data_IF_732304652347
#
_entry.id   IF_732304652347
#
_cell.length_a   1.000
_cell.length_b   1.000
_cell.length_c   1.000
_cell.angle_alpha   90.00
_cell.angle_beta   90.00
_cell.angle_gamma   90.00
#
_symmetry.space_group_name_H-M   'P 1'
#
loop_
_entity.id
_entity.type
_entity.pdbx_description
1 polymer ?
#
# COMPACT_ATOMS: atom_id res chain seq x y z
N UNK A 1 4.41 31.86 -20.22
CA UNK A 1 4.96 32.63 -19.14
C UNK A 1 4.50 32.00 -18.00
N UNK A 2 5.37 31.80 -17.60
CA UNK A 2 5.15 31.03 -15.91
C UNK A 2 4.26 31.93 -14.64
N UNK A 3 3.47 31.85 -14.23
CA UNK A 3 3.12 32.75 -12.96
C UNK A 3 4.28 32.35 -12.09
N UNK A 4 4.27 33.57 -11.49
CA UNK A 4 4.98 33.48 -10.10
C UNK A 4 3.84 33.32 -8.91
N UNK A 5 4.42 32.43 -8.59
CA UNK A 5 3.75 31.84 -7.32
C UNK A 5 4.55 32.59 -6.12
N UNK A 6 3.10 33.66 -5.67
CA UNK A 6 3.65 34.20 -4.45
C UNK A 6 4.09 33.53 -3.12
N UNK A 7 5.42 33.80 -3.10
CA UNK A 7 5.71 32.98 -1.77
C UNK A 7 4.87 33.45 -0.54
N UNK A 8 4.24 32.74 0.02
CA UNK A 8 3.91 32.93 1.66
C UNK A 8 4.65 33.85 2.34
N UNK A 9 4.72 34.90 2.83
CA UNK A 9 5.41 35.86 3.44
C UNK A 9 4.31 36.33 4.95
N UNK A 10 5.16 36.89 5.84
CA UNK A 10 4.26 36.86 7.28
C UNK A 10 3.17 37.67 7.11
N UNK A 11 2.81 38.37 6.34
CA UNK A 11 2.21 39.24 6.05
C UNK A 11 1.12 38.81 5.43
N UNK A 12 1.16 37.90 4.30
CA UNK A 12 0.13 37.25 3.83
C UNK A 12 -0.34 35.79 3.82
N UNK A 13 0.35 35.50 5.22
CA UNK A 13 -0.45 34.16 6.00
C UNK A 13 -1.70 34.32 6.56
N UNK A 14 -2.21 33.31 6.25
CA UNK A 14 -4.02 33.32 6.80
C UNK A 14 -3.97 32.17 7.70
N UNK A 15 -3.99 32.15 8.77
CA UNK A 15 -3.69 30.80 9.62
C UNK A 15 -4.79 30.13 9.95
N UNK A 16 -6.20 31.10 9.68
CA UNK A 16 -7.53 30.45 10.47
C UNK A 16 -7.91 29.89 9.25
N UNK A 17 -7.54 29.74 7.59
CA UNK A 17 -7.75 29.60 6.77
C UNK A 17 -8.15 28.00 6.38
N UNK A 18 -9.03 27.23 6.73
CA UNK A 18 -9.50 25.67 6.87
C UNK A 18 -8.81 25.06 5.10
N UNK A 19 -8.02 24.41 5.23
CA UNK A 19 -7.23 23.84 4.25
C UNK A 19 -8.06 22.31 3.59
N UNK A 20 -8.57 22.39 2.63
CA UNK A 20 -9.59 21.20 1.53
C UNK A 20 -8.45 20.11 1.84
N UNK A 21 -9.33 18.99 2.34
CA UNK A 21 -8.19 17.38 2.37
C UNK A 21 -7.70 17.12 1.38
N UNK A 22 -7.99 17.52 0.11
CA UNK A 22 -6.87 17.33 -1.13
C UNK A 22 -5.71 18.37 -1.04
N UNK A 23 -5.72 19.46 -0.59
CA UNK A 23 -4.82 20.61 -0.68
C UNK A 23 -3.63 19.39 0.63
N UNK A 24 -4.12 19.07 1.91
CA UNK A 24 -3.48 18.52 2.96
C UNK A 24 -2.83 17.08 2.36
N UNK A 25 -3.49 16.73 1.48
CA UNK A 25 -2.81 15.08 0.77
C UNK A 25 -1.64 15.63 0.16
N UNK A 26 -2.23 16.55 -0.55
CA UNK A 26 -1.20 16.95 -2.08
C UNK A 26 0.10 17.35 -1.24
N UNK A 27 0.31 18.32 -0.20
CA UNK A 27 1.41 18.37 1.03
C UNK A 27 2.23 17.27 1.19
N UNK A 28 1.28 16.81 1.74
CA UNK A 28 2.17 15.59 2.59
C UNK A 28 2.82 14.38 1.42
N UNK A 29 1.82 14.23 0.24
CA UNK A 29 2.53 14.07 -1.25
C UNK A 29 4.11 14.27 -1.11
N UNK A 30 3.98 15.52 -1.09
CA UNK A 30 5.57 16.21 -1.74
C UNK A 30 6.17 16.02 -0.77
N UNK A 31 5.97 16.05 0.60
CA UNK A 31 7.43 15.91 1.56
C UNK A 31 7.27 14.24 1.43
N UNK A 32 6.95 13.65 1.53
CA UNK A 32 6.77 11.76 1.33
C UNK A 32 7.91 11.67 -0.03
N UNK A 33 7.40 12.63 -1.14
CA UNK A 33 8.14 12.21 -2.79
C UNK A 33 9.45 12.50 -1.76
N UNK A 34 9.91 13.12 -1.09
CA UNK A 34 11.24 13.87 -0.89
C UNK A 34 11.74 15.26 -1.55
N UNK A 35 10.58 16.02 -2.49
CA UNK A 35 10.67 16.95 -2.99
C UNK A 35 10.72 18.31 -1.97
N UNK A 36 10.03 18.18 -0.98
CA UNK A 36 10.46 19.22 0.47
C UNK A 36 10.26 18.26 1.48
N UNK A 37 11.28 19.11 2.40
CA UNK A 37 11.42 18.76 4.15
C UNK A 37 10.00 19.09 4.31
N UNK A 38 9.88 18.57 5.38
CA UNK A 38 8.90 19.14 6.34
C UNK A 38 8.82 20.88 7.20
N UNK A 39 10.07 21.05 7.21
CA UNK A 39 10.34 22.83 7.68
C UNK A 39 10.15 23.49 6.02
N UNK A 40 10.67 22.78 5.09
CA UNK A 40 10.48 23.51 3.78
C UNK A 40 8.88 23.34 3.47
N UNK A 41 8.23 22.51 3.53
CA UNK A 41 6.69 22.38 3.58
C UNK A 41 6.12 23.33 4.30
N UNK A 42 6.15 23.33 5.41
CA UNK A 42 5.56 24.75 5.92
C UNK A 42 6.14 26.21 6.00
N UNK A 43 7.13 26.24 5.51
CA UNK A 43 7.36 27.28 4.86
C UNK A 43 6.65 28.14 4.03
N UNK A 44 6.86 27.06 3.06
CA UNK A 44 5.83 27.11 1.32
C UNK A 44 4.73 27.10 1.97
N UNK A 45 4.11 26.95 2.82
CA UNK A 45 2.66 27.02 2.19
C UNK A 45 1.91 27.34 3.98
N UNK A 46 2.73 28.36 4.80
CA UNK A 46 2.79 28.88 5.56
C UNK A 46 1.99 28.61 6.44
N UNK A 47 2.55 27.29 6.81
CA UNK A 47 1.93 26.30 8.20
C UNK A 47 2.84 25.51 9.18
N UNK A 48 1.97 25.31 10.20
CA UNK A 48 2.70 24.76 11.36
C UNK A 48 3.70 23.58 11.04
N UNK A 49 4.70 23.41 11.48
CA UNK A 49 5.53 22.10 11.13
C UNK A 49 4.86 21.37 12.11
N UNK A 50 4.07 21.49 12.89
CA UNK A 50 3.25 20.07 14.38
C UNK A 50 2.10 19.44 12.84
N UNK A 51 1.48 20.62 12.28
CA UNK A 51 0.47 20.31 11.32
C UNK A 51 0.73 19.57 10.55
N UNK A 52 1.75 19.76 9.89
CA UNK A 52 2.59 19.02 8.66
C UNK A 52 2.59 17.39 9.21
N UNK A 53 3.59 17.45 10.57
CA UNK A 53 4.01 16.14 11.41
C UNK A 53 2.29 15.09 11.18
N UNK A 54 1.23 15.92 11.92
CA UNK A 54 0.18 15.26 12.44
C UNK A 54 -0.50 15.10 11.19
N UNK A 55 -0.53 15.64 10.01
CA UNK A 55 -0.88 14.77 8.83
C UNK A 55 -0.24 13.97 8.20
N UNK A 56 0.93 13.89 8.03
CA UNK A 56 1.82 13.05 7.75
C UNK A 56 1.32 10.92 8.65
N UNK A 57 1.25 11.80 9.77
CA UNK A 57 1.11 10.58 10.73
C UNK A 57 -0.55 9.95 10.10
N UNK A 58 -1.49 11.02 10.69
CA UNK A 58 -2.68 10.68 9.71
C UNK A 58 -3.09 10.17 8.62
N UNK A 59 -2.11 10.27 7.25
CA UNK A 59 -2.22 10.14 6.57
C UNK A 59 -1.37 9.00 5.90
N UNK A 60 -0.55 8.56 6.92
CA UNK A 60 0.37 7.14 6.71
C UNK A 60 -0.47 6.16 7.33
N UNK A 61 -1.15 6.19 8.57
CA UNK A 61 -2.10 5.19 9.24
C UNK A 61 -3.06 4.92 8.24
N UNK A 62 -3.40 5.62 7.34
CA UNK A 62 -4.47 4.77 6.02
C UNK A 62 -3.47 4.67 4.99
N UNK A 63 -2.06 4.27 4.72
CA UNK A 63 -1.32 4.41 3.44
C UNK A 63 -1.39 2.95 3.12
N UNK A 64 -1.87 1.82 4.29
CA UNK A 64 -1.61 0.47 3.86
C UNK A 64 -2.83 0.05 3.66
N UNK A 65 -4.16 0.75 2.82
CA UNK A 65 -4.78 -0.09 1.75
C UNK A 65 -4.20 -0.52 0.78
N UNK A 66 -4.30 -1.80 -0.12
CA UNK A 66 -3.20 -2.18 -1.11
C UNK A 66 -4.29 -2.06 -2.27
N UNK A 67 -5.44 -1.41 -2.50
CA UNK A 67 -6.66 -0.81 -3.15
C UNK A 67 -6.79 0.57 -3.53
N UNK A 68 -6.19 1.79 -2.89
CA UNK A 68 -6.38 2.84 -2.77
C UNK A 68 -5.19 3.68 -3.72
N UNK A 69 -4.26 3.10 -3.99
CA UNK A 69 -3.07 3.68 -4.90
C UNK A 69 -3.13 3.49 -6.31
N UNK A 70 -3.60 2.47 -6.86
CA UNK A 70 -4.24 1.93 -8.75
C UNK A 70 -4.46 3.45 -9.23
N UNK A 71 -5.37 3.88 -8.72
CA UNK A 71 -6.27 4.48 -9.61
C UNK A 71 -5.85 6.39 -10.02
N UNK A 72 -4.90 7.13 -8.89
CA UNK A 72 -4.59 8.14 -9.57
C UNK A 72 -2.87 8.24 -10.27
N UNK A 73 -2.52 7.09 -10.11
CA UNK A 73 -0.74 7.42 -10.84
C UNK A 73 -0.72 6.90 -12.26
N UNK A 74 -2.07 6.19 -13.07
CA UNK A 74 -2.13 5.62 -14.50
C UNK A 74 -1.92 6.90 -15.73
N UNK A 75 -2.14 7.89 -15.35
CA UNK A 75 -2.47 9.34 -16.39
C UNK A 75 -1.03 9.36 -17.09
N UNK A 76 0.27 9.22 -16.14
CA UNK A 76 1.60 10.11 -16.89
C UNK A 76 2.61 9.00 -16.84
N UNK A 77 2.30 7.77 -16.74
CA UNK A 77 3.12 6.23 -16.62
C UNK A 77 3.15 6.01 -17.68
N UNK A 78 4.64 6.06 -18.49
CA UNK A 78 5.11 5.64 -19.84
C UNK A 78 4.91 4.14 -19.97
N UNK A 79 4.34 3.58 -21.42
CA UNK A 79 3.73 2.20 -21.32
C UNK A 79 4.79 1.27 -20.90
N UNK A 80 6.28 1.46 -21.08
CA UNK A 80 7.67 0.78 -20.62
C UNK A 80 7.82 0.88 -19.31
N UNK A 81 7.36 1.63 -18.36
CA UNK A 81 6.86 1.61 -17.14
C UNK A 81 5.58 0.83 -17.10
N UNK A 82 5.17 0.44 -17.17
CA UNK A 82 3.64 -0.22 -16.80
C UNK A 82 4.13 -1.63 -16.91
N UNK A 83 4.79 -1.85 -18.24
CA UNK A 83 5.02 -3.67 -18.38
C UNK A 83 6.26 -3.80 -17.62
N UNK A 84 7.34 -3.01 -17.16
CA UNK A 84 7.82 -3.76 -15.93
C UNK A 84 7.20 -3.67 -14.84
N UNK A 85 6.53 -2.82 -14.23
CA UNK A 85 5.61 -3.31 -13.28
C UNK A 85 4.79 -4.45 -13.30
N UNK A 86 4.40 -4.64 -14.11
CA UNK A 86 3.34 -5.81 -14.71
C UNK A 86 4.08 -7.30 -14.59
N UNK A 87 5.30 -7.08 -15.24
CA UNK A 87 6.64 -8.26 -15.57
C UNK A 87 6.71 -8.55 -14.00
N UNK A 88 6.87 -7.41 -12.97
CA UNK A 88 7.77 -7.79 -11.73
C UNK A 88 6.18 -8.21 -10.82
N UNK A 89 4.94 -8.08 -11.06
CA UNK A 89 3.91 -8.63 -10.48
C UNK A 89 3.60 -9.87 -10.97
N UNK A 90 4.03 -10.43 -11.95
CA UNK A 90 3.67 -11.65 -12.95
C UNK A 90 5.00 -12.48 -12.35
N UNK A 91 6.07 -12.65 -12.40
CA UNK A 91 7.03 -13.06 -11.13
C UNK A 91 6.72 -12.97 -10.08
N UNK A 92 5.85 -11.97 -8.57
CA UNK A 92 6.00 -12.15 -7.78
C UNK A 92 4.56 -13.05 -7.65
N UNK A 93 3.67 -13.00 -8.33
CA UNK A 93 2.50 -14.14 -8.27
C UNK A 93 2.93 -15.40 -8.53
N UNK A 94 3.83 -15.75 -9.49
CA UNK A 94 4.45 -17.10 -9.85
C UNK A 94 5.01 -17.64 -8.58
N UNK A 95 5.34 -16.86 -8.12
CA UNK A 95 6.88 -17.11 -7.23
C UNK A 95 5.81 -17.90 -5.59
N UNK A 96 4.49 -16.85 -5.66
CA UNK A 96 3.91 -17.17 -4.22
C UNK A 96 3.03 -18.70 -4.59
N UNK A 97 2.63 -18.73 -5.86
CA UNK A 97 1.80 -19.66 -6.65
C UNK A 97 2.67 -21.10 -6.48
N UNK A 98 3.97 -21.40 -6.56
CA UNK A 98 4.92 -22.33 -7.12
C UNK A 98 5.07 -22.56 -5.42
N UNK A 99 5.53 -21.24 -4.15
CA UNK A 99 5.32 -22.09 -2.67
C UNK A 99 4.31 -22.06 -2.31
N UNK A 100 2.72 -21.59 -2.67
CA UNK A 100 1.50 -22.63 -1.86
C UNK A 100 1.22 -24.12 -2.86
N UNK A 101 1.37 -24.25 -3.88
CA UNK A 101 1.87 -25.83 -4.26
C UNK A 101 2.60 -26.49 -4.10
N UNK A 102 4.11 -26.25 -3.20
CA UNK A 102 5.21 -26.85 -2.74
C UNK A 102 4.50 -27.35 -1.17
N UNK A 103 3.73 -26.59 -0.81
CA UNK A 103 3.45 -26.15 0.37
C UNK A 103 2.20 -27.30 0.85
N UNK A 104 1.32 -27.52 -0.12
CA UNK A 104 0.22 -28.25 -0.36
C UNK A 104 0.57 -29.38 -0.59
N UNK A 105 1.75 -30.25 -1.11
CA UNK A 105 2.07 -31.22 -1.84
C UNK A 105 2.90 -31.51 -0.55
N UNK A 106 4.11 -31.10 0.06
CA UNK A 106 4.20 -31.28 1.36
C UNK A 106 2.94 -32.01 2.42
N UNK A 107 2.03 -31.20 2.83
CA UNK A 107 1.19 -31.49 3.51
C UNK A 107 0.36 -32.78 3.22
N UNK A 108 0.07 -33.16 1.86
CA UNK A 108 -0.25 -34.28 1.70
C UNK A 108 0.39 -35.67 1.58
N UNK A 109 1.99 -35.20 1.40
CA UNK A 109 2.77 -36.38 1.18
C UNK A 109 3.09 -36.32 2.89
N UNK A 110 3.29 -35.40 4.06
CA UNK A 110 3.01 -36.06 5.09
C UNK A 110 1.75 -36.60 6.07
N UNK A 111 0.71 -36.19 5.18
CA UNK A 111 -0.15 -37.36 5.73
C UNK A 111 -0.01 -38.44 5.45
N UNK A 112 0.27 -38.95 4.15
CA UNK A 112 0.32 -40.27 3.49
C UNK A 112 1.07 -41.22 4.17
N UNK A 113 3.09 -40.55 4.84
CA UNK A 113 3.66 -41.27 5.54
C UNK A 113 3.20 -41.01 6.76
N UNK A 114 2.31 -40.51 7.81
CA UNK A 114 1.83 -40.46 8.86
C UNK A 114 0.60 -41.53 8.55
N UNK A 115 -0.25 -41.98 7.77
CA UNK A 115 -1.31 -43.10 7.87
C UNK A 115 -0.43 -44.10 7.48
N UNK A 116 0.94 -44.29 6.79
CA UNK A 116 1.30 -45.46 6.75
C UNK A 116 2.50 -45.88 8.01
N UNK A 117 2.64 -44.64 8.97
CA UNK A 117 3.52 -45.33 9.75
C UNK A 117 3.20 -45.34 11.01
N UNK A 118 1.82 -44.88 11.31
CA UNK A 118 0.75 -44.87 12.45
C UNK A 118 -0.64 -45.61 12.03
N UNK A 119 -0.54 -46.29 11.12
CA UNK A 119 -1.58 -47.18 10.52
C UNK A 119 -3.19 -46.58 10.74
N UNK A 120 -3.28 -45.47 11.06
CA UNK A 120 -4.20 -44.68 11.45
C UNK A 120 -4.57 -44.29 10.24
N UNK A 121 -5.79 -43.95 9.55
CA UNK A 121 -6.44 -43.24 8.63
C UNK A 121 -6.60 -42.12 8.93
N UNK A 122 -6.24 -40.70 8.52
CA UNK A 122 -6.02 -39.47 8.59
C UNK A 122 -7.68 -38.87 8.10
N UNK A 123 -7.38 -39.01 6.48
CA UNK A 123 -8.03 -38.97 5.67
C UNK A 123 -9.51 -38.81 5.86
N UNK A 124 -10.60 -38.16 5.87
CA UNK A 124 -11.55 -38.50 5.42
C UNK A 124 -12.17 -39.14 4.51
N UNK A 125 -12.85 -40.10 4.50
CA UNK A 125 -13.72 -41.37 3.22
C UNK A 125 -15.00 -40.13 2.56
N UNK A 126 -14.95 -39.97 1.18
CA UNK A 126 -15.72 -39.16 0.60
C UNK A 126 -17.15 -39.82 0.76
N UNK A 127 -18.30 -39.35 0.67
CA UNK A 127 -19.23 -39.67 0.98
C UNK A 127 -19.94 -40.01 3.01
N UNK A 128 -19.24 -39.69 3.90
CA UNK A 128 -19.48 -39.71 5.08
C UNK A 128 -20.53 -38.21 5.18
N UNK A 129 -21.47 -38.28 5.89
CA UNK A 129 -22.93 -37.40 5.74
C UNK A 129 -22.47 -37.05 7.09
N UNK A 130 -21.95 -35.63 7.04
CA UNK A 130 -21.50 -34.58 8.21
C UNK A 130 -22.69 -34.72 9.59
N UNK A 131 -21.97 -34.73 10.34
CA UNK A 131 -23.16 -34.77 11.96
C UNK A 131 -23.53 -33.72 11.80
N UNK A 132 -24.74 -33.76 11.78
CA UNK A 132 -25.75 -32.82 12.33
C UNK A 132 -25.99 -32.32 13.92
N UNK A 133 -24.90 -31.09 14.03
CA UNK A 133 -24.89 -30.38 15.51
C UNK A 133 -26.60 -30.02 16.20
#
# INVERSE_FOLDING_TARGET
MKAKKEEVTIKNRKPWERLTEVEKKRIVREVNSGLLGQRAAARKYGLSRNSVSAWIDDYSSFAIKPDDVVEEADSDMTESTKTRILAKQVENLTKQLAKANLKISSLQTLIEVSEQELHIKIRKKSGTKQLKK
#
